data_IF_943431298419
#
_entry.id   IF_943431298419
#
_cell.length_a   1.000
_cell.length_b   1.000
_cell.length_c   1.000
_cell.angle_alpha   90.00
_cell.angle_beta   90.00
_cell.angle_gamma   90.00
#
_symmetry.space_group_name_H-M   'P 1'
#
loop_
_entity.id
_entity.type
_entity.pdbx_description
1 polymer ?
#
# COMPACT_ATOMS: atom_id res chain seq x y z
N UNK A 1 -20.40 5.35 8.28
CA UNK A 1 -18.93 5.85 8.11
C UNK A 1 -18.66 4.00 9.00
N UNK A 2 -18.30 4.37 10.13
CA UNK A 2 -17.50 3.78 11.15
C UNK A 2 -18.04 1.90 10.70
N UNK A 3 -18.67 1.80 10.15
CA UNK A 3 -19.03 0.34 10.36
C UNK A 3 -18.23 -0.35 9.18
N UNK A 4 -18.08 0.40 7.88
CA UNK A 4 -17.04 -0.12 7.15
C UNK A 4 -15.37 -0.35 7.70
N UNK A 5 -15.19 0.39 9.04
CA UNK A 5 -13.74 0.27 9.87
C UNK A 5 -13.75 -0.60 10.83
N UNK A 6 -15.17 -1.24 10.84
CA UNK A 6 -14.90 -2.68 12.32
C UNK A 6 -14.47 -3.77 11.59
N UNK A 7 -13.95 -4.52 12.71
CA UNK A 7 -13.31 -5.80 13.01
C UNK A 7 -14.70 -6.68 13.18
N UNK A 8 -16.05 -6.42 12.90
CA UNK A 8 -17.17 -7.34 12.47
C UNK A 8 -18.37 -7.35 11.89
N UNK A 9 -19.36 -7.93 11.36
CA UNK A 9 -19.82 -8.51 10.52
C UNK A 9 -19.23 -9.33 9.33
N UNK A 10 -20.13 -9.57 8.12
CA UNK A 10 -19.34 -9.72 6.89
C UNK A 10 -20.17 -9.50 5.99
N UNK A 11 -18.90 -9.77 4.70
CA UNK A 11 -18.83 -8.93 3.05
C UNK A 11 -19.25 -10.18 2.56
N UNK A 12 -20.25 -9.44 0.95
CA UNK A 12 -19.95 -10.90 -0.24
C UNK A 12 -18.72 -10.18 -0.51
N UNK A 13 -18.31 -10.94 -2.06
CA UNK A 13 -16.71 -11.07 -2.42
C UNK A 13 -16.81 -10.24 -3.35
N UNK A 14 -18.34 -9.47 -3.99
CA UNK A 14 -18.45 -8.31 -4.82
C UNK A 14 -17.90 -7.22 -3.80
N UNK A 15 -18.72 -6.83 -2.88
CA UNK A 15 -18.83 -6.01 -1.76
C UNK A 15 -17.34 -5.66 -1.72
N UNK A 16 -16.71 -6.84 -1.08
CA UNK A 16 -14.89 -7.10 -0.81
C UNK A 16 -14.10 -6.67 -2.16
N UNK A 17 -14.41 -6.44 -3.40
CA UNK A 17 -13.86 -6.22 -4.85
C UNK A 17 -13.79 -4.48 -4.72
N UNK A 18 -14.83 -4.36 -4.93
CA UNK A 18 -15.27 -2.70 -4.60
C UNK A 18 -14.91 -2.02 -3.34
N UNK A 19 -14.38 -2.57 -2.27
CA UNK A 19 -13.74 -1.63 -1.30
C UNK A 19 -12.57 -2.16 -1.61
N UNK A 20 -11.56 -2.98 -2.18
CA UNK A 20 -10.48 -2.64 -3.26
C UNK A 20 -9.90 -1.72 -3.77
N UNK A 21 -11.38 -1.78 -4.75
CA UNK A 21 -11.24 -0.55 -5.75
C UNK A 21 -11.24 0.92 -4.81
N UNK A 22 -12.22 0.59 -3.71
CA UNK A 22 -12.06 2.51 -3.07
C UNK A 22 -10.49 2.27 -2.24
N UNK A 23 -9.77 1.58 -1.86
CA UNK A 23 -8.87 1.53 -0.85
C UNK A 23 -7.88 2.19 -2.13
N UNK A 24 -7.54 2.13 -3.13
CA UNK A 24 -7.04 2.98 -4.13
C UNK A 24 -7.03 4.28 -3.77
N UNK A 25 -8.40 5.04 -3.80
CA UNK A 25 -8.74 6.06 -3.92
C UNK A 25 -8.61 6.72 -2.08
N UNK A 26 -8.75 5.75 -0.96
CA UNK A 26 -7.98 6.00 0.23
C UNK A 26 -6.91 6.41 -0.12
N UNK A 27 -6.12 5.90 -0.87
CA UNK A 27 -4.12 5.78 -0.88
C UNK A 27 -3.78 6.94 -1.23
N UNK A 28 -4.78 7.72 -2.08
CA UNK A 28 -4.65 8.67 -3.03
C UNK A 28 -3.26 10.00 -2.15
N UNK A 29 -4.22 10.33 -0.74
CA UNK A 29 -3.32 11.19 0.00
C UNK A 29 -1.82 11.05 0.12
N UNK A 30 -1.88 9.84 0.46
CA UNK A 30 -0.42 9.13 0.73
C UNK A 30 0.16 9.12 -1.11
N UNK A 31 -0.23 8.70 -1.77
CA UNK A 31 0.78 9.20 -3.39
C UNK A 31 0.58 10.49 -3.09
N UNK A 32 -0.21 11.50 -3.22
CA UNK A 32 0.39 13.09 -3.16
C UNK A 32 1.45 13.15 -2.42
N UNK A 33 1.65 13.37 -0.86
CA UNK A 33 2.83 13.36 -0.58
C UNK A 33 3.99 12.57 -1.00
N UNK A 34 4.19 11.53 -1.19
CA UNK A 34 5.29 10.59 -1.93
C UNK A 34 5.82 12.01 -2.91
N UNK A 35 4.43 12.22 -4.00
CA UNK A 35 5.11 13.03 -5.07
C UNK A 35 5.55 14.74 -4.75
N UNK A 36 4.92 14.92 -4.07
CA UNK A 36 5.26 15.92 -2.99
C UNK A 36 6.54 16.31 -2.21
N UNK A 37 6.87 15.10 -1.23
CA UNK A 37 8.39 15.33 -1.22
C UNK A 37 9.65 15.38 -2.52
N UNK A 38 9.17 14.74 -3.04
CA UNK A 38 10.22 13.95 -4.62
C UNK A 38 10.20 15.38 -4.68
N UNK A 39 8.83 16.33 -5.11
CA UNK A 39 9.35 17.55 -5.16
C UNK A 39 9.98 18.50 -4.77
N UNK A 40 9.63 18.93 -3.58
CA UNK A 40 10.28 19.47 -2.27
C UNK A 40 12.08 18.92 -2.43
N UNK A 41 12.36 18.02 -2.73
CA UNK A 41 13.57 17.36 -3.01
C UNK A 41 14.23 18.04 -4.04
N UNK A 42 13.76 17.95 -5.29
CA UNK A 42 14.03 18.63 -6.49
C UNK A 42 14.18 20.04 -6.07
N UNK A 43 13.57 20.88 -5.78
CA UNK A 43 13.59 21.94 -5.22
C UNK A 43 14.65 22.66 -4.68
N UNK A 44 14.72 21.56 -3.36
CA UNK A 44 16.04 22.29 -2.55
C UNK A 44 16.82 21.78 -3.32
N UNK A 45 17.51 21.13 -3.75
CA UNK A 45 18.47 20.70 -4.62
C UNK A 45 18.80 21.34 -6.16
N UNK A 46 18.19 22.19 -5.96
CA UNK A 46 18.01 23.44 -7.28
C UNK A 46 17.64 22.86 -8.58
N UNK A 47 17.57 21.67 -8.71
CA UNK A 47 16.81 21.20 -9.66
C UNK A 47 15.57 21.67 -10.75
N UNK A 48 14.65 22.75 -9.64
CA UNK A 48 13.46 22.85 -10.05
C UNK A 48 13.45 24.01 -9.41
N UNK A 49 13.64 25.64 -10.47
CA UNK A 49 13.26 27.08 -10.60
C UNK A 49 12.00 26.90 -10.57
N UNK A 50 11.35 27.44 -9.26
CA UNK A 50 9.96 27.64 -9.26
C UNK A 50 9.38 29.32 -10.04
N UNK A 51 10.86 29.93 -10.19
CA UNK A 51 10.13 30.90 -10.27
C UNK A 51 10.78 31.17 -12.55
N UNK A 52 11.57 30.39 -12.59
CA UNK A 52 11.62 30.22 -14.32
C UNK A 52 10.70 29.16 -14.92
N UNK A 53 9.58 28.72 -16.10
CA UNK A 53 8.82 28.55 -16.81
C UNK A 53 9.74 27.25 -17.39
N UNK A 54 10.77 27.31 -17.65
CA UNK A 54 11.55 26.10 -18.50
C UNK A 54 12.55 25.60 -16.83
N UNK A 55 11.60 25.53 -15.32
CA UNK A 55 12.49 25.78 -14.18
C UNK A 55 13.05 24.39 -14.32
N UNK A 56 12.92 23.54 -14.77
CA UNK A 56 13.43 22.05 -14.18
C UNK A 56 14.81 21.35 -15.40
N UNK A 57 16.16 21.80 -14.16
CA UNK A 57 17.22 21.22 -15.49
C UNK A 57 17.58 19.83 -15.42
N UNK A 58 16.80 19.52 -16.46
CA UNK A 58 17.27 18.28 -16.71
C UNK A 58 18.39 17.52 -16.62
N UNK A 59 19.42 18.46 -17.71
CA UNK A 59 20.30 17.92 -17.83
C UNK A 59 22.03 17.99 -16.44
N UNK A 60 21.45 18.71 -15.24
CA UNK A 60 22.11 18.68 -14.26
C UNK A 60 21.40 17.26 -13.49
N UNK A 61 20.63 17.36 -13.61
CA UNK A 61 19.56 16.16 -12.91
C UNK A 61 20.14 14.94 -13.02
N UNK A 62 20.35 14.69 -14.32
CA UNK A 62 20.99 13.43 -15.10
C UNK A 62 21.81 13.13 -14.69
N UNK A 63 23.26 14.63 -15.00
CA UNK A 63 24.61 14.40 -14.52
C UNK A 63 24.83 13.77 -13.23
N UNK A 64 24.18 14.25 -12.35
CA UNK A 64 24.37 14.15 -10.88
C UNK A 64 23.92 12.37 -10.76
N UNK A 65 23.61 11.92 -11.51
CA UNK A 65 22.57 10.34 -11.58
C UNK A 65 23.60 9.61 -12.16
N UNK A 66 23.77 10.13 -13.27
CA UNK A 66 24.98 8.93 -14.27
C UNK A 66 26.62 9.16 -13.13
N UNK A 67 27.21 10.49 -12.49
CA UNK A 67 28.16 10.46 -11.96
C UNK A 67 28.11 9.84 -11.07
N UNK A 68 27.34 10.09 -10.20
CA UNK A 68 27.69 8.93 -8.70
C UNK A 68 25.90 8.51 -8.46
N UNK A 69 25.20 7.50 -8.65
CA UNK A 69 23.58 7.35 -8.38
C UNK A 69 23.60 6.80 -6.98
N UNK A 70 24.87 6.41 -6.42
CA UNK A 70 24.97 6.20 -4.61
C UNK A 70 24.69 6.91 -3.96
N UNK A 71 25.59 8.04 -4.41
CA UNK A 71 25.31 9.25 -3.84
C UNK A 71 24.03 10.18 -3.93
N UNK A 72 23.25 10.23 -5.07
CA UNK A 72 22.13 10.93 -5.58
C UNK A 72 20.69 10.01 -4.28
N UNK A 73 20.99 9.05 -4.28
CA UNK A 73 19.96 8.10 -3.52
C UNK A 73 20.18 8.36 -2.23
N UNK A 74 21.66 8.46 -1.47
CA UNK A 74 22.36 8.49 0.06
C UNK A 74 21.28 9.84 0.17
N UNK A 75 21.36 10.80 -0.74
CA UNK A 75 21.42 12.65 -0.38
C UNK A 75 19.13 11.92 -0.18
N UNK A 76 18.80 11.69 -1.45
CA UNK A 76 17.90 11.60 -1.80
C UNK A 76 17.05 11.05 -0.12
N UNK A 77 17.35 10.01 0.36
CA UNK A 77 17.05 8.95 1.21
C UNK A 77 17.30 9.68 2.38
N UNK A 78 18.31 10.49 2.82
CA UNK A 78 18.79 11.07 3.85
C UNK A 78 17.98 12.07 4.18
N UNK A 79 17.57 13.06 3.00
CA UNK A 79 16.29 13.90 3.03
C UNK A 79 14.95 13.76 3.25
N UNK A 80 14.77 12.66 3.79
CA UNK A 80 13.42 11.95 3.72
C UNK A 80 13.24 11.96 5.59
N UNK A 81 13.08 13.24 6.41
CA UNK A 81 12.88 13.51 7.72
C UNK A 81 11.61 12.46 8.54
N UNK A 82 11.84 12.53 9.56
CA UNK A 82 11.14 11.91 10.42
C UNK A 82 9.59 12.88 9.87
N UNK A 83 9.33 14.09 10.14
CA UNK A 83 8.08 14.64 9.65
C UNK A 83 7.66 14.44 8.15
N UNK A 84 8.35 13.60 7.16
CA UNK A 84 7.81 12.99 5.96
C UNK A 84 7.65 12.03 6.48
N UNK A 85 7.95 10.71 7.18
CA UNK A 85 7.50 10.13 7.06
C UNK A 85 6.20 9.82 8.49
N UNK A 86 6.12 10.15 9.15
CA UNK A 86 5.16 10.40 10.23
C UNK A 86 3.68 11.12 9.23
N UNK A 87 3.72 11.85 8.44
CA UNK A 87 2.77 12.59 7.28
C UNK A 87 2.89 11.79 6.38
N UNK A 88 3.35 10.49 5.84
CA UNK A 88 2.96 9.17 5.06
C UNK A 88 2.50 8.14 6.28
N UNK A 89 2.67 8.03 6.99
CA UNK A 89 2.26 7.22 7.95
C UNK A 89 0.64 7.38 8.39
N UNK A 90 0.45 8.65 8.62
CA UNK A 90 -1.08 9.21 8.50
C UNK A 90 -2.33 9.19 7.80
N UNK A 91 -1.13 9.59 6.58
CA UNK A 91 -1.65 9.36 5.51
C UNK A 91 -2.18 8.25 4.86
N UNK A 92 -1.90 7.14 4.92
CA UNK A 92 -1.72 5.78 4.14
C UNK A 92 -2.79 4.90 5.58
N UNK A 93 -2.74 5.57 7.31
CA UNK A 93 -3.41 4.69 7.96
C UNK A 93 -4.77 4.69 7.87
N UNK A 94 -5.49 5.35 7.27
CA UNK A 94 -6.65 4.92 6.83
C UNK A 94 -7.07 3.83 5.79
N UNK A 95 -6.20 3.91 4.86
CA UNK A 95 -5.95 2.98 4.08
C UNK A 95 -5.80 1.74 3.99
N UNK A 96 -4.74 1.23 4.82
CA UNK A 96 -4.09 0.22 5.47
C UNK A 96 -5.53 -0.54 6.68
N UNK A 97 -5.99 0.50 7.50
CA UNK A 97 -7.10 0.13 8.43
C UNK A 97 -8.48 -0.55 8.04
N UNK A 98 -8.59 0.59 6.32
CA UNK A 98 -9.62 -0.41 6.08
C UNK A 98 -9.63 -1.11 4.93
N UNK A 99 -8.27 -1.39 4.58
CA UNK A 99 -8.14 -2.76 3.98
C UNK A 99 -8.08 -3.88 5.16
N UNK A 100 -7.29 -4.21 6.11
CA UNK A 100 -7.72 -4.64 7.03
C UNK A 100 -9.27 -4.96 7.92
N UNK A 101 -9.90 -4.49 7.85
CA UNK A 101 -10.93 -4.14 8.33
C UNK A 101 -12.01 -5.39 7.56
N UNK A 102 -11.83 -5.02 5.84
CA UNK A 102 -12.31 -5.28 4.79
C UNK A 102 -11.81 -6.67 4.32
N UNK A 103 -10.37 -7.42 4.76
CA UNK A 103 -10.24 -9.01 4.62
C UNK A 103 -10.97 -9.06 5.94
N UNK A 104 -10.89 -8.83 7.52
CA UNK A 104 -11.23 -9.37 8.25
C UNK A 104 -13.03 -9.78 8.06
N UNK A 105 -13.64 -9.18 7.78
CA UNK A 105 -14.90 -9.22 8.05
C UNK A 105 -15.36 -10.17 6.37
N UNK A 106 -14.33 -9.97 5.04
CA UNK A 106 -14.60 -11.13 4.29
C UNK A 106 -14.56 -12.67 4.81
N UNK A 107 -12.92 -12.73 5.42
CA UNK A 107 -12.76 -13.97 5.65
C UNK A 107 -13.57 -14.46 7.05
N UNK A 108 -14.61 -13.51 8.31
CA UNK A 108 -15.06 -13.49 8.60
C UNK A 108 -16.62 -14.72 7.82
N UNK A 109 -16.98 -14.22 6.60
CA UNK A 109 -17.89 -15.22 6.06
C UNK A 109 -17.59 -16.04 5.24
N UNK A 110 -16.10 -16.51 5.13
CA UNK A 110 -16.09 -17.82 4.25
C UNK A 110 -15.34 -18.81 5.69
N UNK A 111 -14.84 -18.24 6.38
CA UNK A 111 -14.40 -18.74 7.80
C UNK A 111 -14.77 -18.67 9.25
N UNK A 112 -16.12 -18.56 9.43
CA UNK A 112 -16.46 -17.93 10.61
C UNK A 112 -16.05 -18.46 12.15
N UNK A 113 -15.90 -19.13 12.20
CA UNK A 113 -15.12 -20.46 13.48
C UNK A 113 -13.94 -20.17 13.58
N UNK A 114 -12.97 -20.38 12.25
CA UNK A 114 -11.73 -19.96 12.04
C UNK A 114 -10.82 -18.36 11.79
N UNK A 115 -12.01 -17.53 11.99
CA UNK A 115 -11.69 -16.13 11.19
C UNK A 115 -10.39 -15.69 11.38
N UNK A 116 -10.12 -15.14 13.13
CA UNK A 116 -9.06 -15.13 13.55
C UNK A 116 -7.69 -15.55 13.15
N UNK A 117 -7.85 -17.16 13.14
CA UNK A 117 -6.76 -17.88 12.11
C UNK A 117 -6.26 -17.40 11.23
N UNK A 118 -7.00 -17.02 10.57
CA UNK A 118 -6.68 -17.45 8.61
C UNK A 118 -7.01 -15.60 8.57
N UNK A 119 -7.57 -14.96 9.69
CA UNK A 119 -6.86 -13.73 9.30
C UNK A 119 -5.32 -13.05 9.57
N UNK A 120 -5.40 -13.60 10.77
CA UNK A 120 -3.37 -13.93 11.24
C UNK A 120 -2.86 -14.30 9.98
N UNK A 121 -2.63 -15.32 9.35
CA UNK A 121 -2.08 -15.56 8.79
C UNK A 121 -1.75 -15.07 7.53
N UNK A 122 -3.11 -14.63 6.82
CA UNK A 122 -3.64 -14.27 5.55
C UNK A 122 -2.46 -12.35 5.87
N UNK A 123 -2.84 -12.01 6.63
CA UNK A 123 -1.91 -10.73 7.11
C UNK A 123 -0.84 -11.03 7.08
N UNK A 124 0.00 -12.14 8.25
CA UNK A 124 1.27 -12.03 8.16
C UNK A 124 2.12 -12.62 6.86
N UNK A 125 1.50 -13.48 6.51
CA UNK A 125 1.86 -13.44 4.47
C UNK A 125 2.21 -12.45 3.95
N UNK A 126 1.05 -11.41 4.10
CA UNK A 126 0.87 -10.10 2.86
C UNK A 126 1.94 -9.53 3.40
N UNK A 127 2.26 -9.25 4.88
CA UNK A 127 3.69 -8.14 5.46
C UNK A 127 4.87 -9.15 4.95
N UNK A 128 4.92 -10.57 5.03
CA UNK A 128 5.98 -10.77 4.77
C UNK A 128 6.52 -11.12 2.95
N UNK A 129 5.42 -10.65 2.09
CA UNK A 129 5.26 -10.88 0.64
C UNK A 129 6.03 -9.19 0.63
N UNK A 130 5.39 -8.27 1.19
CA UNK A 130 5.82 -6.61 1.23
C UNK A 130 6.92 -6.54 0.99
N UNK A 131 7.51 -6.80 2.64
CA UNK A 131 9.15 -7.11 3.31
C UNK A 131 9.79 -7.41 2.60
N UNK A 132 9.49 -8.70 1.66
CA UNK A 132 10.74 -9.47 0.63
C UNK A 132 10.33 -8.13 -0.48
N UNK A 133 9.28 -7.68 -0.73
CA UNK A 133 9.46 -7.07 -2.53
C UNK A 133 10.31 -5.84 -2.26
N UNK A 134 9.89 -5.05 -1.26
CA UNK A 134 10.50 -3.87 -0.70
C UNK A 134 12.19 -4.24 -0.16
N UNK A 135 12.77 -5.55 -0.51
CA UNK A 135 13.97 -5.58 -0.26
C UNK A 135 14.51 -6.06 1.29
N UNK A 136 13.86 -5.37 2.01
CA UNK A 136 14.19 -5.39 3.73
C UNK A 136 14.42 -7.28 3.81
N UNK A 137 13.90 -7.84 3.04
CA UNK A 137 14.11 -9.38 3.31
C UNK A 137 15.09 -10.06 2.76
N UNK A 138 15.74 -9.89 2.15
CA UNK A 138 16.90 -9.71 0.81
C UNK A 138 17.74 -11.30 0.85
N UNK A 139 17.23 -12.11 1.55
CA UNK A 139 17.77 -13.77 1.95
C UNK A 139 16.55 -14.42 1.50
N UNK A 140 15.45 -13.61 0.92
CA UNK A 140 14.57 -14.49 0.51
C UNK A 140 13.88 -13.41 -1.06
N UNK A 141 14.45 -12.78 -1.31
CA UNK A 141 13.74 -12.06 -2.36
C UNK A 141 13.71 -12.73 -3.76
N UNK A 142 14.38 -13.90 -4.00
CA UNK A 142 13.85 -14.60 -4.65
C UNK A 142 12.39 -15.34 -4.86
N UNK A 143 11.65 -15.31 -3.84
CA UNK A 143 10.76 -15.60 -3.96
C UNK A 143 9.23 -14.70 -3.88
N UNK A 144 10.03 -13.20 -4.27
CA UNK A 144 8.85 -12.18 -4.65
C UNK A 144 8.32 -12.49 -5.92
N UNK A 145 8.02 -12.63 -6.47
CA UNK A 145 7.29 -13.28 -7.92
C UNK A 145 6.49 -14.11 -7.36
N UNK A 146 6.56 -15.42 -6.59
CA UNK A 146 6.12 -16.58 -5.82
C UNK A 146 5.18 -16.00 -4.88
N UNK A 147 5.55 -14.94 -4.26
CA UNK A 147 4.64 -14.13 -3.07
C UNK A 147 3.74 -13.32 -3.77
N UNK A 148 3.89 -12.58 -4.83
CA UNK A 148 2.96 -11.84 -5.53
C UNK A 148 1.89 -12.52 -6.46
N UNK A 149 2.34 -13.43 -7.18
CA UNK A 149 1.07 -14.76 -7.28
C UNK A 149 0.43 -15.58 -6.40
N UNK A 150 1.03 -15.70 -5.01
CA UNK A 150 0.11 -16.32 -4.14
C UNK A 150 -0.90 -15.29 -3.78
N UNK A 151 -0.52 -13.86 -3.48
CA UNK A 151 -1.55 -12.57 -3.08
C UNK A 151 -2.39 -12.47 -4.18
N UNK A 152 -2.48 -12.71 -5.39
CA UNK A 152 -3.47 -12.70 -6.06
C UNK A 152 -3.95 -13.81 -6.10
N UNK A 153 -3.45 -14.75 -6.21
CA UNK A 153 -4.61 -15.83 -5.70
C UNK A 153 -5.24 -16.05 -4.76
N UNK A 154 -4.88 -15.27 -3.90
CA UNK A 154 -5.93 -15.22 -2.41
C UNK A 154 -6.89 -14.17 -2.62
N UNK A 155 -6.36 -12.76 -3.09
CA UNK A 155 -7.14 -12.03 -3.35
C UNK A 155 -8.46 -12.20 -4.54
N UNK A 156 -8.26 -13.28 -5.71
CA UNK A 156 -8.81 -14.10 -6.31
C UNK A 156 -9.76 -15.07 -5.34
N UNK A 157 -9.50 -15.26 -4.62
CA UNK A 157 -10.14 -16.63 -3.96
C UNK A 157 -11.37 -15.99 -2.92
N UNK A 158 -10.91 -14.71 -2.90
CA UNK A 158 -11.69 -14.01 -1.04
C UNK A 158 -13.09 -13.16 -2.14
N UNK A 159 -12.80 -12.78 -3.84
CA UNK A 159 -13.42 -12.60 -4.22
C UNK A 159 -14.65 -13.46 -5.08
N UNK A 160 -14.19 -14.53 -5.65
CA UNK A 160 -14.65 -15.52 -6.60
C UNK A 160 -15.80 -16.41 -5.54
N UNK A 161 -15.42 -16.75 -4.09
CA UNK A 161 -15.91 -17.96 -3.07
C UNK A 161 -16.97 -17.37 -2.90
N UNK A 162 -18.19 -18.45 -3.18
CA UNK A 162 -19.44 -18.27 -2.18
C UNK A 162 -18.95 -18.43 -1.07
N UNK A 163 -20.05 -17.88 -0.40
CA UNK A 163 -19.60 -17.51 1.51
C UNK A 163 -20.80 -18.79 1.37
N UNK A 164 -21.55 -18.87 2.56
CA UNK A 164 -22.49 -19.86 3.21
C UNK A 164 -23.92 -18.53 4.12
N UNK A 165 -23.27 -17.74 3.82
CA UNK A 165 -24.22 -17.07 4.11
C UNK A 165 -25.72 -16.45 3.11
N UNK A 166 -26.46 -16.00 3.52
CA UNK A 166 -27.89 -15.22 2.83
C UNK A 166 -27.11 -13.72 2.32
N UNK A 167 -27.65 -13.54 0.89
CA UNK A 167 -26.73 -12.83 0.10
C UNK A 167 -27.31 -11.41 0.87
N UNK A 168 -28.51 -11.29 1.60
CA UNK A 168 -28.74 -10.57 2.15
C UNK A 168 -28.50 -10.21 3.30
N UNK A 169 -28.20 -11.21 4.30
CA UNK A 169 -27.52 -11.03 5.41
C UNK A 169 -25.61 -10.38 5.44
N UNK A 170 -25.77 -10.01 4.08
CA UNK A 170 -24.11 -8.93 4.46
C UNK A 170 -24.50 -7.64 4.56
N UNK A 171 -23.09 -7.68 5.46
CA UNK A 171 -23.17 -5.78 6.04
C UNK A 171 -22.33 -5.26 4.67
N UNK A 172 -23.29 -5.34 3.32
CA UNK A 172 -22.63 -4.43 2.15
C UNK A 172 -21.62 -2.91 2.34
#
# INVERSE_FOLDING_TARGET
MLKFFQFSGTISGTTYFLRMLFVILLSIPGIILIFSFFGSYLMNEGFIDMNNPEGFDQLAFQEQIEANPEEFFSNLWSSFSSGWIISLIIAFLPAIWFTLASYYKRISALFYENRNNIFAIIIGFEVIADATTFGVLSSISFLSTTFSVISILILLFLIFKNSDIDKDDHEG
#
